data_IF_215931707744
#
_entry.id   IF_215931707744
#
_cell.length_a   1.000
_cell.length_b   1.000
_cell.length_c   1.000
_cell.angle_alpha   90.00
_cell.angle_beta   90.00
_cell.angle_gamma   90.00
#
_symmetry.space_group_name_H-M   'P 1'
#
loop_
_entity.id
_entity.type
_entity.pdbx_description
1 polymer ?
#
# COMPACT_ATOMS: atom_id res chain seq x y z
N UNK A 1 -13.92 -18.29 -4.72
CA UNK A 1 -13.25 -19.20 -5.05
C UNK A 1 -12.70 -18.25 -6.32
N UNK A 2 -11.61 -17.87 -6.50
CA UNK A 2 -11.02 -17.29 -7.46
C UNK A 2 -11.46 -17.15 -8.84
N UNK A 3 -11.63 -16.52 -9.06
CA UNK A 3 -12.54 -16.48 -10.81
C UNK A 3 -11.65 -17.24 -11.85
N UNK A 4 -11.66 -18.24 -12.04
CA UNK A 4 -11.22 -19.31 -13.28
C UNK A 4 -10.78 -18.52 -14.71
N UNK A 5 -10.92 -17.52 -15.07
CA UNK A 5 -11.43 -16.31 -16.12
C UNK A 5 -10.63 -15.04 -15.33
N UNK A 6 -9.60 -14.60 -15.40
CA UNK A 6 -9.04 -13.01 -15.21
C UNK A 6 -9.36 -12.60 -16.75
N UNK A 7 -10.03 -11.62 -16.95
CA UNK A 7 -9.93 -11.27 -18.39
C UNK A 7 -9.06 -10.48 -18.99
N UNK A 8 -8.14 -10.53 -19.70
CA UNK A 8 -7.13 -10.03 -20.47
C UNK A 8 -7.77 -8.74 -21.08
N UNK A 9 -8.06 -7.51 -19.80
CA UNK A 9 -8.58 -6.65 -20.26
C UNK A 9 -7.59 -5.69 -20.38
N UNK A 10 -7.56 -4.88 -21.41
CA UNK A 10 -6.43 -4.31 -21.99
C UNK A 10 -6.31 -2.69 -21.98
N UNK A 11 -6.10 -1.53 -21.19
CA UNK A 11 -6.25 -0.20 -21.35
C UNK A 11 -5.58 0.03 -22.55
N UNK A 12 -6.55 0.29 -23.99
CA UNK A 12 -5.89 0.27 -25.10
C UNK A 12 -4.49 2.04 -25.17
N UNK A 13 -4.03 2.16 -24.97
CA UNK A 13 -2.79 3.13 -24.88
C UNK A 13 -1.69 3.08 -26.11
N UNK A 14 -2.82 2.97 -27.83
CA UNK A 14 -1.74 2.88 -28.44
C UNK A 14 -0.24 1.97 -28.73
N UNK A 15 -0.38 0.85 -28.51
CA UNK A 15 0.73 0.32 -29.53
C UNK A 15 1.93 -1.15 -28.37
N UNK A 16 1.06 -1.11 -27.08
CA UNK A 16 1.42 -1.96 -26.17
C UNK A 16 0.35 -3.16 -25.41
N UNK A 17 0.66 -4.09 -26.37
CA UNK A 17 -0.51 -5.31 -26.25
C UNK A 17 -0.72 -6.22 -24.80
N UNK A 18 0.76 -5.66 -23.74
CA UNK A 18 0.73 -7.05 -22.95
C UNK A 18 1.85 -6.24 -21.38
N UNK A 19 1.09 -5.45 -20.83
CA UNK A 19 1.10 -4.85 -19.63
C UNK A 19 0.62 -5.75 -18.55
N UNK A 20 0.05 -6.82 -18.47
CA UNK A 20 -0.12 -7.65 -17.55
C UNK A 20 0.46 -9.08 -18.01
N UNK A 21 2.09 -9.21 -17.31
CA UNK A 21 2.63 -10.35 -17.57
C UNK A 21 2.53 -11.89 -16.53
N UNK A 22 3.21 -12.64 -17.55
CA UNK A 22 2.50 -13.91 -16.27
C UNK A 22 2.46 -14.37 -15.04
N UNK A 23 3.87 -13.31 -14.67
CA UNK A 23 4.39 -13.21 -12.74
C UNK A 23 2.82 -12.43 -12.42
N UNK A 24 2.51 -11.72 -13.04
CA UNK A 24 1.50 -10.84 -12.42
C UNK A 24 -0.04 -11.62 -12.34
N UNK A 25 -0.14 -12.17 -13.43
CA UNK A 25 -1.34 -13.15 -13.62
C UNK A 25 -1.53 -13.98 -12.26
N UNK A 26 0.12 -14.89 -12.21
CA UNK A 26 0.15 -16.12 -11.34
C UNK A 26 0.22 -15.43 -9.65
N UNK A 27 0.64 -14.27 -9.50
CA UNK A 27 0.04 -13.49 -8.58
C UNK A 27 -0.99 -13.12 -8.14
N UNK A 28 -1.78 -12.44 -8.94
CA UNK A 28 -3.28 -12.33 -8.71
C UNK A 28 -4.46 -13.26 -8.41
N UNK A 29 -4.08 -14.58 -9.22
CA UNK A 29 -4.40 -15.46 -8.35
C UNK A 29 -3.92 -16.48 -6.95
N UNK A 30 -3.46 -16.02 -6.51
CA UNK A 30 -2.44 -16.64 -5.38
C UNK A 30 -1.58 -17.85 -6.08
N UNK A 31 -1.28 -18.40 -7.25
CA UNK A 31 -0.16 -19.29 -7.80
C UNK A 31 0.79 -19.24 -6.98
N UNK A 32 1.46 -19.24 -6.03
CA UNK A 32 3.19 -18.67 -5.33
C UNK A 32 3.92 -19.99 -6.44
N UNK A 33 3.85 -20.99 -6.59
CA UNK A 33 4.21 -22.01 -6.74
C UNK A 33 5.00 -21.45 -8.57
N UNK A 34 3.74 -21.40 -9.09
CA UNK A 34 4.68 -20.65 -10.23
C UNK A 34 5.11 -19.45 -10.32
N UNK A 35 4.78 -18.39 -9.36
CA UNK A 35 5.55 -17.14 -9.10
C UNK A 35 6.93 -17.57 -9.06
N UNK A 36 7.29 -18.56 -7.90
CA UNK A 36 8.82 -19.16 -8.04
C UNK A 36 9.59 -19.55 -9.05
N UNK A 37 8.37 -20.85 -9.69
CA UNK A 37 9.43 -21.27 -11.01
C UNK A 37 9.52 -19.97 -11.88
N UNK A 38 8.93 -19.10 -11.99
CA UNK A 38 8.82 -17.78 -13.10
C UNK A 38 10.25 -16.89 -12.61
N UNK A 39 10.48 -16.32 -11.10
CA UNK A 39 11.18 -16.10 -10.72
C UNK A 39 12.61 -17.05 -10.67
N UNK A 40 12.86 -18.30 -10.83
CA UNK A 40 14.11 -19.09 -11.12
C UNK A 40 14.14 -18.96 -12.74
N UNK A 41 12.91 -18.89 -13.48
CA UNK A 41 13.77 -18.45 -15.16
C UNK A 41 13.97 -17.30 -15.17
N UNK A 42 13.32 -15.78 -14.53
CA UNK A 42 14.09 -14.42 -14.87
C UNK A 42 13.96 -14.04 -13.47
N UNK A 43 14.86 -13.95 -12.80
CA UNK A 43 14.82 -12.88 -11.34
C UNK A 43 14.80 -11.42 -11.82
N UNK A 44 14.61 -10.86 -12.91
CA UNK A 44 14.22 -9.61 -13.34
C UNK A 44 12.53 -9.57 -13.44
N UNK A 45 11.87 -10.44 -13.38
CA UNK A 45 10.64 -10.40 -13.25
C UNK A 45 10.33 -10.03 -12.02
N UNK A 46 10.98 -10.11 -10.55
CA UNK A 46 10.82 -9.56 -9.24
C UNK A 46 10.55 -8.16 -9.71
N UNK A 47 11.31 -7.86 -10.28
CA UNK A 47 11.12 -5.38 -10.66
C UNK A 47 9.46 -5.68 -11.25
N UNK A 48 9.44 -6.16 -12.06
CA UNK A 48 7.90 -6.27 -12.36
C UNK A 48 7.11 -6.35 -11.50
N UNK A 49 6.70 -7.29 -10.33
CA UNK A 49 5.60 -7.79 -9.19
C UNK A 49 6.34 -7.03 -8.08
N UNK A 50 7.02 -6.10 -8.57
CA UNK A 50 7.00 -5.29 -7.21
C UNK A 50 7.06 -3.78 -7.15
N UNK A 51 6.25 -3.42 -8.95
CA UNK A 51 6.31 -2.21 -9.16
C UNK A 51 5.07 -1.51 -8.85
N UNK A 52 5.36 -0.13 -8.46
CA UNK A 52 3.66 0.21 -7.56
C UNK A 52 3.10 0.66 -9.05
N UNK A 53 4.14 1.77 -9.86
CA UNK A 53 3.07 2.17 -11.29
C UNK A 53 2.40 1.23 -11.65
N UNK A 54 3.12 -0.42 -11.95
CA UNK A 54 1.94 -1.59 -12.37
C UNK A 54 0.93 -1.90 -11.69
N UNK A 55 1.35 -2.24 -10.77
CA UNK A 55 -0.02 -2.79 -9.73
C UNK A 55 -0.92 -1.40 -9.47
N UNK A 56 -0.94 -0.11 -9.88
CA UNK A 56 -1.58 0.54 -9.55
C UNK A 56 -2.63 0.68 -10.76
N UNK A 57 -2.21 0.05 -12.04
CA UNK A 57 -2.58 -0.33 -13.88
C UNK A 57 -3.36 -1.30 -13.36
N UNK A 58 -2.86 -2.12 -12.84
CA UNK A 58 -3.46 -3.63 -12.60
C UNK A 58 -4.43 -3.47 -11.66
N UNK A 59 -4.65 -2.64 -10.64
CA UNK A 59 -5.76 -2.60 -9.67
C UNK A 59 -6.63 -1.69 -10.72
N UNK A 60 -6.78 -0.81 -11.21
CA UNK A 60 -7.99 -0.06 -11.90
C UNK A 60 -7.98 -1.45 -12.96
N UNK A 61 -7.91 -2.24 -13.15
CA UNK A 61 -8.33 -3.24 -14.37
C UNK A 61 -8.64 -4.94 -13.63
N UNK A 62 -8.32 -4.93 -11.91
CA UNK A 62 -8.53 -6.47 -12.04
C UNK A 62 -8.99 -6.37 -10.30
N UNK A 63 -9.31 -5.19 -9.74
CA UNK A 63 -9.69 -5.09 -8.28
C UNK A 63 -10.61 -3.95 -7.85
N UNK A 64 -10.88 -3.11 -8.96
CA UNK A 64 -12.50 -2.44 -8.67
C UNK A 64 -13.42 -3.17 -9.14
N UNK A 65 -13.53 -4.19 -9.95
CA UNK A 65 -15.09 -5.08 -10.25
C UNK A 65 -14.99 -5.66 -8.69
N UNK A 66 -16.31 -5.97 -7.93
CA UNK A 66 -16.78 -6.59 -7.05
C UNK A 66 -16.37 -7.98 -7.27
N UNK A 67 -16.34 -8.94 -8.39
CA UNK A 67 -15.70 -10.13 -9.19
C UNK A 67 -14.72 -10.51 -8.38
N UNK A 68 -13.73 -9.34 -7.73
CA UNK A 68 -12.33 -9.27 -7.63
C UNK A 68 -12.23 -9.32 -6.73
N UNK A 69 -12.42 -9.40 -5.56
CA UNK A 69 -12.60 -9.21 -4.12
C UNK A 69 -10.94 -9.48 -3.39
N UNK A 70 -10.69 -10.68 -4.17
CA UNK A 70 -9.70 -11.73 -3.45
C UNK A 70 -8.24 -11.52 -4.19
N UNK A 71 -8.26 -10.88 -5.07
CA UNK A 71 -6.88 -10.26 -6.07
C UNK A 71 -5.88 -10.00 -5.12
N UNK A 72 -6.53 -8.61 -4.24
CA UNK A 72 -5.46 -8.23 -3.20
C UNK A 72 -4.78 -9.35 -2.29
N UNK A 73 -6.18 -10.53 -1.57
CA UNK A 73 -5.07 -11.45 -0.77
C UNK A 73 -4.54 -12.69 -1.08
N UNK A 74 -4.76 -12.89 -2.62
CA UNK A 74 -3.85 -13.97 -3.95
C UNK A 74 -2.60 -13.44 -3.26
N UNK A 75 -2.52 -11.63 -3.93
CA UNK A 75 -1.28 -11.41 -4.07
C UNK A 75 -0.74 -11.02 -2.89
N UNK A 76 -1.45 -11.06 -1.60
CA UNK A 76 -0.68 -10.63 -0.35
C UNK A 76 -0.02 -12.18 -0.07
N UNK A 77 -0.79 -13.26 -0.08
CA UNK A 77 -0.58 -14.41 0.27
C UNK A 77 0.49 -14.68 -0.29
N UNK A 78 0.78 -14.82 -1.91
CA UNK A 78 1.55 -15.17 -2.39
C UNK A 78 3.65 -13.80 -1.85
N UNK A 79 3.37 -12.45 -1.70
CA UNK A 79 4.02 -11.53 -1.14
C UNK A 79 4.32 -12.54 0.29
N UNK A 80 3.86 -13.01 1.36
CA UNK A 80 3.93 -13.79 2.37
C UNK A 80 4.89 -14.99 2.30
N UNK A 81 4.29 -15.53 1.42
CA UNK A 81 5.28 -17.24 1.02
C UNK A 81 6.54 -16.64 0.11
N UNK A 82 6.52 -15.62 -0.45
CA UNK A 82 8.17 -15.06 -0.78
C UNK A 82 9.16 -14.50 0.24
N UNK A 83 8.19 -14.04 1.30
CA UNK A 83 8.93 -13.88 2.36
C UNK A 83 9.63 -14.65 3.17
N UNK A 84 8.77 -15.31 3.50
CA UNK A 84 9.27 -16.87 4.25
C UNK A 84 10.29 -17.65 3.11
N UNK A 85 10.22 -18.07 2.00
CA UNK A 85 11.01 -18.22 1.74
C UNK A 85 12.15 -17.67 1.08
N UNK A 86 12.44 -16.49 1.31
CA UNK A 86 13.74 -16.02 1.04
C UNK A 86 14.37 -16.41 2.53
N UNK A 87 13.63 -15.76 3.62
CA UNK A 87 14.63 -16.26 5.11
C UNK A 87 15.18 -17.98 5.49
N UNK A 88 14.17 -18.28 5.28
CA UNK A 88 14.06 -20.10 5.18
C UNK A 88 15.84 -20.42 4.40
N UNK A 89 16.02 -20.08 3.12
CA UNK A 89 17.06 -19.91 2.93
C UNK A 89 18.69 -19.50 3.44
N UNK A 90 19.00 -20.09 4.58
CA UNK A 90 20.73 -19.58 5.21
C UNK A 90 21.27 -18.56 5.03
N UNK A 91 20.28 -16.97 4.39
CA UNK A 91 21.13 -16.09 3.88
C UNK A 91 20.82 -14.79 4.73
N UNK A 92 20.80 -13.58 5.18
CA UNK A 92 20.97 -12.48 5.74
C UNK A 92 19.97 -11.50 4.58
N UNK A 93 19.70 -12.39 3.68
CA UNK A 93 19.12 -11.31 2.39
C UNK A 93 17.67 -11.28 2.46
N UNK A 94 16.88 -10.66 3.64
CA UNK A 94 15.37 -10.75 3.56
C UNK A 94 15.14 -9.76 2.57
N UNK A 95 13.80 -9.89 1.60
CA UNK A 95 12.99 -9.05 0.78
C UNK A 95 12.65 -7.81 1.08
N UNK A 96 13.29 -7.21 2.65
CA UNK A 96 12.96 -6.06 3.31
C UNK A 96 13.99 -5.76 3.33
N UNK A 97 14.93 -6.66 3.50
CA UNK A 97 16.97 -5.51 3.06
C UNK A 97 17.41 -5.23 1.91
N UNK A 98 16.20 -5.93 0.79
CA UNK A 98 16.27 -5.72 -0.59
C UNK A 98 15.41 -4.77 -1.26
N UNK A 99 14.57 -4.19 -0.53
CA UNK A 99 14.31 -2.62 -0.87
C UNK A 99 13.13 -3.11 -1.19
N UNK A 100 12.31 -4.58 -0.94
CA UNK A 100 10.65 -4.68 -1.36
C UNK A 100 9.80 -4.97 0.04
N UNK A 101 10.15 -4.06 1.19
CA UNK A 101 9.23 -3.97 2.28
C UNK A 101 8.49 -2.82 1.71
N UNK A 102 8.57 -2.27 1.49
CA UNK A 102 7.35 -1.25 0.72
C UNK A 102 6.44 -2.04 -0.20
N UNK A 103 6.23 -2.82 -1.04
CA UNK A 103 5.67 -3.46 -1.41
C UNK A 103 5.12 -4.94 -0.91
N UNK A 104 6.17 -5.18 0.13
CA UNK A 104 5.09 -6.03 0.96
C UNK A 104 4.09 -5.62 2.11
N UNK A 105 4.40 -4.36 2.64
CA UNK A 105 3.56 -3.75 3.25
C UNK A 105 2.29 -3.43 2.64
N UNK A 106 2.39 -2.91 1.51
CA UNK A 106 1.72 -2.46 0.65
C UNK A 106 0.51 -3.29 -0.21
N UNK A 107 0.87 -4.74 -0.63
CA UNK A 107 0.18 -5.63 -0.43
C UNK A 107 -0.63 -6.26 0.28
N UNK A 108 0.14 -6.17 1.46
CA UNK A 108 -0.60 -6.35 2.78
C UNK A 108 -1.62 -5.77 3.22
N UNK A 109 -1.48 -4.00 3.31
CA UNK A 109 -2.01 -2.71 3.50
C UNK A 109 -3.58 -3.34 2.49
N UNK A 110 -3.43 -3.68 1.34
CA UNK A 110 -4.43 -3.72 -0.27
C UNK A 110 -5.24 -4.65 0.36
N UNK A 111 -4.95 -6.26 0.96
CA UNK A 111 -5.36 -6.87 0.92
C UNK A 111 -6.19 -7.23 2.49
N UNK A 112 -6.06 -5.92 3.35
CA UNK A 112 -6.33 -5.91 4.68
C UNK A 112 -6.03 -6.83 6.07
N UNK A 113 -4.90 -7.57 5.58
CA UNK A 113 -3.83 -8.68 6.26
C UNK A 113 -3.68 -8.13 7.66
N UNK A 114 -4.30 -7.91 8.66
CA UNK A 114 -3.52 -7.18 9.91
C UNK A 114 -2.34 -8.04 10.86
N UNK A 115 -2.62 -9.25 10.29
CA UNK A 115 -1.46 -10.40 10.85
C UNK A 115 -0.13 -10.00 10.15
N UNK A 116 -0.31 -9.88 8.84
CA UNK A 116 0.85 -9.77 7.97
C UNK A 116 1.49 -8.16 8.26
N UNK A 117 0.30 -7.03 8.26
CA UNK A 117 0.78 -5.96 8.64
C UNK A 117 2.06 -5.91 10.15
N UNK A 118 1.01 -6.32 10.97
CA UNK A 118 2.13 -6.16 12.36
C UNK A 118 3.06 -7.21 11.98
N UNK A 119 3.04 -8.34 11.68
CA UNK A 119 4.67 -9.19 10.91
C UNK A 119 5.48 -8.52 10.93
N UNK A 120 5.27 -7.47 9.63
CA UNK A 120 6.15 -6.47 9.10
C UNK A 120 6.59 -5.54 9.80
N UNK A 121 5.44 -4.72 10.51
CA UNK A 121 6.09 -3.96 11.59
C UNK A 121 7.02 -4.00 12.56
N UNK A 122 6.92 -5.23 13.50
CA UNK A 122 7.35 -5.66 14.46
C UNK A 122 9.24 -6.02 13.52
N UNK A 123 9.14 -6.31 11.96
CA UNK A 123 10.30 -6.98 12.05
C UNK A 123 10.91 -5.59 11.69
N UNK A 124 10.05 -4.17 10.90
CA UNK A 124 11.04 -2.57 10.66
C UNK A 124 9.52 -2.13 10.75
N UNK A 125 9.71 -1.22 11.60
CA UNK A 125 8.36 0.13 12.42
C UNK A 125 8.62 1.06 10.97
N UNK A 126 9.84 1.46 10.02
CA UNK A 126 10.26 2.45 9.68
C UNK A 126 9.35 2.44 8.20
N UNK A 127 8.99 0.86 7.91
CA UNK A 127 8.55 0.82 6.67
C UNK A 127 7.30 1.31 6.58
N UNK A 128 6.35 2.11 7.47
CA UNK A 128 5.13 3.02 7.12
C UNK A 128 5.67 4.02 6.30
N UNK A 129 7.12 4.50 6.58
CA UNK A 129 6.96 5.88 5.60
C UNK A 129 7.31 5.51 3.92
N UNK A 130 7.53 4.09 4.13
CA UNK A 130 7.58 3.41 2.13
C UNK A 130 9.70 3.21 2.01
N UNK A 131 9.56 2.29 1.14
CA UNK A 131 10.61 2.04 0.72
C UNK A 131 10.58 1.74 -0.83
N UNK A 132 11.75 2.33 -1.71
CA UNK A 132 11.85 2.11 -3.04
C UNK A 132 10.49 3.02 -3.35
N UNK A 133 9.70 2.60 -4.41
CA UNK A 133 8.46 3.49 -5.14
C UNK A 133 7.73 4.03 -4.52
N UNK A 134 7.28 3.04 -3.17
CA UNK A 134 6.25 3.21 -2.09
C UNK A 134 6.44 4.08 -0.89
N UNK A 135 6.03 5.39 -0.90
CA UNK A 135 5.69 6.11 0.35
C UNK A 135 4.33 6.12 0.79
N UNK A 136 4.96 6.16 1.95
CA UNK A 136 3.65 6.65 3.24
C UNK A 136 2.14 6.83 2.61
N UNK A 137 1.98 7.58 1.71
CA UNK A 137 0.43 7.97 0.91
C UNK A 137 0.14 7.24 0.06
N UNK A 138 1.13 6.13 -0.14
CA UNK A 138 0.51 4.87 -1.62
C UNK A 138 0.18 3.97 -0.35
N UNK A 139 1.04 3.91 1.14
CA UNK A 139 0.66 2.40 1.59
C UNK A 139 -0.78 2.88 2.94
N UNK A 140 -0.94 4.15 3.33
CA UNK A 140 -1.98 4.66 3.53
C UNK A 140 -3.39 4.64 2.53
N UNK A 141 -3.28 4.91 0.93
CA UNK A 141 -4.27 4.81 -0.10
C UNK A 141 -4.20 2.99 -0.32
N UNK A 142 -3.30 2.53 -0.40
CA UNK A 142 -3.88 0.63 0.40
C UNK A 142 -4.65 0.48 0.90
N UNK A 143 -4.33 1.21 2.40
CA UNK A 143 -5.38 0.58 3.52
C UNK A 143 -6.57 1.04 3.72
N UNK A 144 -6.50 2.39 2.66
CA UNK A 144 -7.77 2.85 2.73
C UNK A 144 -8.99 2.10 1.93
N UNK A 145 -8.33 1.78 0.69
CA UNK A 145 -8.80 0.80 -0.36
C UNK A 145 -9.70 -0.08 0.26
N UNK A 146 -8.56 -0.80 1.40
CA UNK A 146 -8.65 -2.37 1.58
C UNK A 146 -10.71 -2.35 2.96
N UNK A 147 -11.26 -3.18 2.83
CA UNK A 147 -12.17 -3.48 3.79
C UNK A 147 -12.37 -3.24 5.06
N UNK A 148 -11.06 -3.06 5.66
CA UNK A 148 -10.54 -3.50 6.80
C UNK A 148 -9.80 -1.86 7.37
N UNK A 149 -10.56 -1.57 8.13
CA UNK A 149 -10.65 0.36 8.66
C UNK A 149 -9.39 -0.20 10.53
N UNK A 150 -9.19 -1.55 10.28
CA UNK A 150 -8.30 -1.63 11.44
C UNK A 150 -6.99 -1.56 11.32
N UNK A 151 -6.52 -2.12 9.77
CA UNK A 151 -5.05 -1.83 9.20
C UNK A 151 -4.97 -0.09 8.64
N UNK A 152 -5.45 0.55 8.12
CA UNK A 152 -5.61 1.55 8.23
C UNK A 152 -5.18 2.03 9.41
N UNK A 153 -6.10 1.72 10.83
CA UNK A 153 -5.81 3.09 12.26
C UNK A 153 -4.32 2.50 12.92
N UNK A 154 -3.90 0.93 12.57
CA UNK A 154 -2.93 0.86 13.13
C UNK A 154 -1.35 1.33 12.22
N UNK A 155 -1.55 1.13 10.60
CA UNK A 155 -0.68 1.88 10.10
C UNK A 155 -0.47 3.81 10.39
N UNK A 156 -1.69 4.32 10.54
CA UNK A 156 -1.55 6.04 10.93
C UNK A 156 -1.01 6.29 12.56
N UNK A 157 -1.19 4.66 13.06
CA UNK A 157 -0.95 5.47 14.44
C UNK A 157 0.52 4.95 14.78
N UNK A 158 1.32 3.95 13.41
CA UNK A 158 2.61 3.76 13.66
C UNK A 158 3.41 5.16 12.48
N UNK A 159 2.50 5.58 11.95
CA UNK A 159 2.99 6.60 11.42
C UNK A 159 3.42 7.92 12.14
N UNK A 160 2.13 8.17 13.17
CA UNK A 160 1.94 9.74 13.71
C UNK A 160 3.41 8.57 14.84
N UNK A 161 3.13 7.88 15.59
CA UNK A 161 4.17 7.47 16.67
C UNK A 161 5.40 8.33 16.95
N UNK A 162 5.57 9.11 18.48
CA UNK A 162 7.04 9.89 18.28
C UNK A 162 8.18 9.02 18.11
N UNK A 163 8.02 7.64 18.59
CA UNK A 163 9.04 6.76 17.84
C UNK A 163 9.92 6.38 16.66
N UNK A 164 8.88 7.28 15.69
CA UNK A 164 9.52 7.19 14.02
C UNK A 164 10.38 8.74 13.89
N UNK A 165 10.41 9.67 14.91
CA UNK A 165 11.24 10.71 14.69
C UNK A 165 12.16 10.67 15.10
N UNK A 166 12.84 9.89 15.96
CA UNK A 166 13.91 9.53 16.83
C UNK A 166 15.12 8.72 15.77
N UNK A 167 14.95 8.51 14.99
CA UNK A 167 16.39 8.11 14.05
C UNK A 167 17.49 9.36 13.18
N UNK A 168 17.12 10.88 14.08
CA UNK A 168 18.21 11.70 14.01
C UNK A 168 17.98 12.04 15.69
N UNK A 169 19.52 11.88 16.19
CA UNK A 169 20.07 11.64 17.59
C UNK A 169 20.22 12.89 17.79
N UNK A 170 19.94 13.59 18.75
CA UNK A 170 20.30 14.67 19.65
C UNK A 170 19.12 15.78 20.39
N UNK A 171 18.81 15.72 21.58
CA UNK A 171 18.57 16.84 22.62
C UNK A 171 17.39 17.49 21.63
N UNK A 172 16.14 17.92 22.30
CA UNK A 172 15.42 19.09 22.29
C UNK A 172 13.93 18.99 22.78
N UNK A 173 13.69 19.13 23.82
CA UNK A 173 12.30 18.55 24.17
C UNK A 173 11.31 19.52 24.27
N UNK A 174 11.56 20.88 24.19
CA UNK A 174 10.47 21.80 23.69
C UNK A 174 10.23 22.36 22.56
N UNK A 175 11.50 22.77 21.54
CA UNK A 175 11.10 22.53 20.25
C UNK A 175 9.89 21.72 19.68
N UNK A 176 10.32 20.31 20.35
CA UNK A 176 9.61 18.94 19.77
C UNK A 176 7.96 19.06 19.49
N UNK A 177 7.26 19.56 20.44
CA UNK A 177 6.25 20.01 20.31
C UNK A 177 5.56 20.67 20.03
N UNK A 178 5.94 21.83 19.10
CA UNK A 178 5.50 22.35 17.61
C UNK A 178 5.88 21.52 16.20
N UNK A 179 7.01 20.84 16.22
CA UNK A 179 7.17 20.23 15.11
C UNK A 179 6.44 19.02 14.98
N UNK A 180 5.91 18.32 16.30
CA UNK A 180 5.18 17.14 16.07
C UNK A 180 4.17 17.71 15.90
N UNK A 181 3.30 18.70 16.09
CA UNK A 181 2.10 18.86 16.12
C UNK A 181 2.08 19.41 14.28
N UNK A 182 3.10 20.01 14.13
CA UNK A 182 2.90 20.29 12.22
C UNK A 182 2.95 19.04 11.68
N UNK A 183 4.18 18.14 12.05
CA UNK A 183 4.45 16.39 11.55
C UNK A 183 3.22 16.07 11.60
N UNK A 184 2.61 15.89 13.03
CA UNK A 184 1.00 15.05 12.61
C UNK A 184 0.09 15.98 11.95
N UNK A 185 0.02 16.73 12.06
CA UNK A 185 -1.01 17.55 11.18
C UNK A 185 -0.89 17.14 9.37
N UNK A 186 0.42 16.83 8.53
CA UNK A 186 1.06 16.86 7.74
C UNK A 186 0.34 15.47 7.50
N UNK A 187 0.78 14.29 8.04
CA UNK A 187 0.38 13.26 8.21
C UNK A 187 -1.52 12.69 7.96
N UNK A 188 -1.44 13.49 8.62
CA UNK A 188 -3.15 13.13 9.56
C UNK A 188 -4.05 14.39 7.42
N UNK A 189 -3.32 15.27 6.83
CA UNK A 189 -3.75 15.79 5.81
C UNK A 189 -3.56 14.89 4.54
N UNK A 190 -2.25 14.02 4.47
CA UNK A 190 -2.12 13.21 3.44
C UNK A 190 -2.80 11.81 3.94
N UNK A 191 -3.38 11.57 4.93
CA UNK A 191 -4.28 10.29 5.31
C UNK A 191 -5.30 10.67 5.01
N UNK A 192 -6.21 11.72 5.31
CA UNK A 192 -7.46 12.07 4.58
C UNK A 192 -7.60 12.30 2.78
N UNK A 193 -6.50 12.92 2.27
CA UNK A 193 -5.97 12.83 1.35
C UNK A 193 -6.19 11.61 0.78
N UNK A 194 -5.42 10.43 1.22
CA UNK A 194 -5.20 9.32 0.79
C UNK A 194 -6.72 8.17 1.22
N UNK A 195 -7.48 8.24 2.00
CA UNK A 195 -8.90 8.00 2.24
C UNK A 195 -10.02 8.63 1.35
N UNK A 196 -10.10 9.78 1.06
CA UNK A 196 -10.95 10.67 0.18
C UNK A 196 -10.38 9.93 -1.26
N UNK A 197 -9.24 9.19 -1.77
CA UNK A 197 -8.92 8.75 -3.07
C UNK A 197 -9.44 7.49 -2.26
N UNK A 198 -9.08 6.57 -2.06
CA UNK A 198 -9.76 5.18 -1.26
C UNK A 198 -11.03 4.81 -1.73
N UNK A 199 -11.93 5.66 -1.34
CA UNK A 199 -13.18 5.37 -1.04
C UNK A 199 -13.86 5.16 0.02
N UNK A 200 -13.32 4.81 1.38
CA UNK A 200 -13.71 4.47 2.45
C UNK A 200 -14.03 5.41 3.28
N UNK A 201 -15.49 5.62 3.37
CA UNK A 201 -16.16 6.41 3.69
C UNK A 201 -16.24 6.39 5.91
N UNK A 202 -16.11 5.45 6.20
CA UNK A 202 -15.73 5.27 7.49
C UNK A 202 -14.82 5.40 8.00
N UNK A 203 -13.90 5.15 7.65
CA UNK A 203 -12.25 5.89 7.90
C UNK A 203 -12.81 7.25 7.82
N UNK A 204 -13.33 7.94 6.76
CA UNK A 204 -12.75 9.37 6.51
C UNK A 204 -13.93 9.91 7.47
N UNK A 205 -14.71 9.87 7.77
CA UNK A 205 -15.84 10.22 8.94
C UNK A 205 -15.13 9.96 10.40
N UNK A 206 -14.78 9.17 10.68
CA UNK A 206 -14.13 8.62 12.12
C UNK A 206 -12.19 10.16 12.09
N UNK A 207 -11.76 9.95 10.53
CA UNK A 207 -10.75 11.19 10.62
C UNK A 207 -11.06 12.40 10.72
N UNK A 208 -12.19 13.11 9.77
CA UNK A 208 -12.42 14.15 9.91
C UNK A 208 -13.30 14.68 11.14
N UNK A 209 -14.58 13.62 11.84
CA UNK A 209 -14.92 13.47 13.25
C UNK A 209 -15.91 15.21 12.93
N UNK A 210 -15.99 15.91 13.93
CA UNK A 210 -16.80 17.14 13.96
C UNK A 210 -16.35 18.21 13.23
N UNK A 211 -15.17 17.99 12.64
CA UNK A 211 -14.12 18.87 11.73
C UNK A 211 -15.05 19.77 10.91
N UNK A 212 -15.26 20.92 11.62
CA UNK A 212 -16.79 21.94 10.04
C UNK A 212 -15.96 22.39 9.06
N UNK A 213 -14.79 22.46 9.15
CA UNK A 213 -13.65 22.89 7.91
C UNK A 213 -12.82 22.14 7.01
N UNK A 214 -13.41 20.80 6.32
CA UNK A 214 -12.95 19.97 5.30
C UNK A 214 -12.01 20.72 4.64
N UNK A 215 -12.03 22.09 4.35
CA UNK A 215 -11.47 23.04 3.32
C UNK A 215 -9.84 22.74 3.79
N UNK A 216 -9.88 22.88 5.08
CA UNK A 216 -8.24 22.63 5.65
C UNK A 216 -7.43 22.26 5.25
N UNK A 217 -7.82 20.95 4.86
CA UNK A 217 -7.31 19.79 3.72
C UNK A 217 -6.57 19.78 2.29
N UNK A 218 -5.38 20.52 2.42
CA UNK A 218 -4.93 20.73 1.19
C UNK A 218 -3.84 20.46 0.79
N UNK A 219 -3.27 19.97 -0.10
CA UNK A 219 -1.92 19.17 -0.34
C UNK A 219 -1.08 20.18 -1.13
N UNK A 220 -0.04 20.18 -0.93
CA UNK A 220 1.20 21.11 -1.65
C UNK A 220 0.92 21.71 -2.80
N UNK A 221 -0.12 20.93 -3.77
CA UNK A 221 -0.44 21.45 -4.63
C UNK A 221 -1.56 22.51 -4.56
N UNK A 222 -2.51 22.57 -3.85
CA UNK A 222 -3.36 22.78 -3.17
C UNK A 222 -4.62 22.04 -3.49
N UNK A 223 -4.55 21.23 -4.09
CA UNK A 223 -5.82 19.92 -4.16
C UNK A 223 -6.59 19.69 -2.78
N UNK A 224 -7.66 20.08 -3.07
CA UNK A 224 -8.36 19.53 -1.56
C UNK A 224 -9.06 18.08 -2.25
N UNK A 225 -9.55 17.46 -0.73
CA UNK A 225 -10.04 16.27 -0.26
C UNK A 225 -10.95 15.91 -1.85
N UNK A 226 -11.88 16.75 -2.15
CA UNK A 226 -12.63 16.65 -3.04
C UNK A 226 -12.01 15.93 -4.71
N UNK A 227 -10.69 16.63 -4.46
CA UNK A 227 -9.86 16.29 -5.96
C UNK A 227 -9.52 15.16 -5.90
N UNK A 228 -8.81 14.34 -4.82
CA UNK A 228 -8.41 13.11 -4.81
C UNK A 228 -9.63 12.00 -5.19
N UNK A 229 -10.74 12.28 -4.20
CA UNK A 229 -11.91 11.58 -4.55
C UNK A 229 -12.06 11.54 -6.11
N UNK A 230 -12.01 12.73 -6.74
CA UNK A 230 -12.88 12.72 -7.90
C UNK A 230 -11.75 12.16 -8.92
N UNK A 231 -10.35 11.66 -8.71
CA UNK A 231 -9.63 11.43 -9.22
C UNK A 231 -9.59 9.64 -9.54
N UNK A 232 -10.26 9.02 -8.51
CA UNK A 232 -10.61 7.56 -8.76
C UNK A 232 -12.38 7.11 -8.61
N UNK A 233 -13.05 8.73 -9.33
CA UNK A 233 -14.21 8.83 -9.21
C UNK A 233 -15.26 8.50 -8.12
N UNK A 234 -14.85 8.49 -7.23
CA UNK A 234 -15.40 8.20 -5.71
C UNK A 234 -16.77 8.92 -5.33
N UNK A 235 -18.01 8.54 -5.90
CA UNK A 235 -19.44 9.33 -5.75
C UNK A 235 -20.01 9.15 -4.33
N UNK A 236 -19.60 8.48 -3.56
CA UNK A 236 -20.09 8.57 -1.88
C UNK A 236 -19.10 9.22 -0.62
#
# INVERSE_FOLDING_TARGET
>A
MPPSYFPLRWESTGDQWWYASPIDFAAANGHYELVKELLHLDTNLLIKLTSLRRIRRLETVWDDEEQFDDVAKCRSSVARKLLHDCETKKGHNSLIRAGYGGWLLYTAASAGDVRFVKELLQRDPLLVFGEGEYGVTDILYAAARSKNSEVFRLLLDNAVAPRCCLSSGGEFEEKLSDSYSVFKWEMMNRAVHAVARGGNLDILRQLLGDCENVLAYRDVQGSTILHSASGRGQVE
#
